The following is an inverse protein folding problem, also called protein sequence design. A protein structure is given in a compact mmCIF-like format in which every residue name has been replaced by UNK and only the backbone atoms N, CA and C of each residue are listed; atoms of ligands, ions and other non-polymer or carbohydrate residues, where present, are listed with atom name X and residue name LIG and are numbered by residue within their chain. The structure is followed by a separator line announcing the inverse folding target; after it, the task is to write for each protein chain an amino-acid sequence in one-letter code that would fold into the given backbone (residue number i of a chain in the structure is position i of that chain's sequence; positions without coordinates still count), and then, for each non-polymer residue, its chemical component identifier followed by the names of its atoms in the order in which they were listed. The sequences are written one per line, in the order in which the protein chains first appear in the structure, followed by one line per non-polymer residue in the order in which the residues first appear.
data_IF_911643680508
#
_entry.id   IF_911643680508
#
_cell.length_a   1.000
_cell.length_b   1.000
_cell.length_c   1.000
_cell.angle_alpha   90.00
_cell.angle_beta   90.00
_cell.angle_gamma   90.00
#
_symmetry.space_group_name_H-M   'P 1'
#
loop_
_entity.id
_entity.type
_entity.pdbx_description
1 polymer ?
#
# COMPACT_ATOMS: atom_id res chain seq x y z
N UNK A 1 9.19 4.94 -22.44
CA UNK A 1 11.25 4.37 -22.13
C UNK A 1 10.73 3.76 -20.83
N UNK A 2 11.69 2.42 -20.82
CA UNK A 2 10.96 1.38 -20.54
C UNK A 2 11.51 0.76 -18.77
N UNK A 3 10.82 0.73 -17.82
CA UNK A 3 11.21 -0.09 -16.42
C UNK A 3 10.41 -0.95 -16.02
N UNK A 4 11.03 -1.93 -16.62
CA UNK A 4 11.45 -3.34 -15.80
C UNK A 4 12.57 -3.09 -14.72
N UNK A 5 12.09 -3.77 -13.55
CA UNK A 5 13.23 -4.51 -12.67
C UNK A 5 12.51 -4.07 -11.06
N UNK A 6 12.35 -5.32 -10.47
CA UNK A 6 12.74 -7.03 -10.35
C UNK A 6 14.02 -7.22 -10.78
N UNK A 7 15.47 -6.81 -9.27
CA UNK A 7 16.35 -6.81 -9.74
C UNK A 7 17.39 -5.95 -10.17
N UNK A 8 17.87 -4.70 -9.16
CA UNK A 8 18.75 -4.41 -9.67
C UNK A 8 19.03 -3.40 -10.89
N UNK A 9 19.80 -2.26 -10.52
CA UNK A 9 20.13 -0.80 -11.19
C UNK A 9 19.44 -0.28 -12.23
N UNK A 10 19.22 1.34 -11.43
CA UNK A 10 19.35 2.33 -12.36
C UNK A 10 17.93 2.88 -13.67
N UNK A 11 17.08 3.47 -12.95
CA UNK A 11 17.14 4.49 -13.20
C UNK A 11 15.67 5.50 -12.80
N UNK A 12 15.64 5.80 -11.29
CA UNK A 12 14.73 6.95 -11.27
C UNK A 12 14.60 7.79 -10.35
N UNK A 13 14.03 9.08 -11.32
CA UNK A 13 14.36 9.98 -10.93
C UNK A 13 13.24 10.46 -9.90
N UNK A 14 13.32 9.79 -8.94
CA UNK A 14 11.74 11.20 -7.77
C UNK A 14 12.51 11.92 -7.41
N UNK A 15 11.43 13.25 -7.21
CA UNK A 15 11.38 14.42 -7.05
C UNK A 15 12.44 15.02 -5.55
N UNK A 16 13.27 14.22 -5.34
CA UNK A 16 14.14 14.50 -4.69
C UNK A 16 15.77 13.52 -5.15
N UNK A 17 15.86 12.35 -5.94
CA UNK A 17 16.90 11.83 -6.50
C UNK A 17 16.69 10.81 -5.74
N UNK A 18 16.49 10.47 -4.52
CA UNK A 18 16.61 9.18 -3.97
C UNK A 18 15.49 8.06 -4.11
N UNK A 19 15.91 7.01 -4.18
CA UNK A 19 15.07 5.54 -4.82
C UNK A 19 14.75 4.53 -3.44
N UNK A 20 13.89 4.60 -3.27
CA UNK A 20 13.67 3.62 -1.85
C UNK A 20 13.11 2.30 -1.94
N UNK A 21 13.43 1.66 -1.09
CA UNK A 21 12.42 0.49 -1.16
C UNK A 21 11.39 -0.22 -0.45
N UNK A 22 10.18 -0.70 -0.55
CA UNK A 22 9.39 -1.00 0.12
C UNK A 22 9.22 -2.63 0.02
N UNK A 23 9.34 -3.58 1.65
CA UNK A 23 8.53 -4.60 1.23
C UNK A 23 7.35 -5.12 1.09
N UNK A 24 7.23 -5.82 -0.22
CA UNK A 24 6.04 -6.31 -0.36
C UNK A 24 6.38 -7.24 0.36
N UNK A 25 4.17 -7.96 0.53
CA UNK A 25 4.54 -9.70 0.24
C UNK A 25 4.45 -10.38 -0.25
N UNK A 26 5.32 -11.53 0.22
CA UNK A 26 5.44 -12.92 -1.09
C UNK A 26 4.52 -13.00 -2.16
N UNK A 27 2.92 -13.37 -1.53
CA UNK A 27 1.96 -13.01 -2.31
C UNK A 27 1.70 -12.57 -3.32
N UNK A 28 1.58 -10.97 -3.20
CA UNK A 28 2.11 -10.02 -3.90
C UNK A 28 3.35 -10.01 -4.87
N UNK A 29 4.47 -10.04 -4.58
CA UNK A 29 5.69 -10.36 -5.07
C UNK A 29 4.99 -11.08 -6.33
N UNK A 30 4.72 -12.77 -5.93
CA UNK A 30 4.37 -13.79 -7.13
C UNK A 30 3.00 -13.35 -8.09
N UNK A 31 2.54 -12.66 -7.45
CA UNK A 31 1.20 -12.00 -8.74
C UNK A 31 1.92 -10.94 -9.88
N UNK A 32 2.61 -9.95 -9.23
CA UNK A 32 3.55 -9.33 -9.96
C UNK A 32 4.65 -9.53 -11.13
N UNK A 33 5.29 -10.80 -10.62
CA UNK A 33 6.42 -11.53 -11.77
C UNK A 33 5.70 -12.00 -12.69
N UNK A 34 4.23 -12.64 -12.22
CA UNK A 34 3.60 -13.51 -13.40
C UNK A 34 2.30 -12.74 -14.22
N UNK A 35 2.25 -11.50 -14.06
CA UNK A 35 1.47 -11.09 -14.17
C UNK A 35 2.16 -10.00 -15.93
N UNK A 36 1.76 -10.86 -17.31
CA UNK A 36 1.85 -9.91 -18.35
C UNK A 36 2.28 -8.39 -18.18
N UNK A 37 3.38 -8.44 -18.92
CA UNK A 37 3.98 -7.12 -18.91
C UNK A 37 3.72 -6.49 -20.71
N UNK A 38 3.15 -5.20 -20.79
CA UNK A 38 2.76 -4.78 -21.85
C UNK A 38 3.68 -3.77 -22.74
N UNK A 39 4.64 -3.65 -21.58
CA UNK A 39 5.14 -2.33 -21.44
C UNK A 39 6.27 -2.19 -20.76
N UNK A 40 6.65 -0.90 -20.75
CA UNK A 40 7.33 -0.60 -19.10
C UNK A 40 6.89 -0.11 -18.24
N UNK A 41 5.34 -0.19 -17.57
CA UNK A 41 5.19 -0.16 -16.43
C UNK A 41 4.30 -1.02 -15.74
N UNK A 42 4.42 -1.02 -14.49
CA UNK A 42 4.38 -2.21 -13.84
C UNK A 42 2.62 -2.32 -14.45
N UNK A 43 1.97 -1.50 -14.45
CA UNK A 43 0.23 -1.07 -14.61
C UNK A 43 0.35 -0.52 -15.87
N UNK A 44 -0.28 -1.11 -16.66
CA UNK A 44 0.04 -0.42 -17.96
C UNK A 44 0.37 -1.50 -19.08
N UNK A 45 0.99 -0.46 -20.69
CA UNK A 45 1.79 -1.11 -21.38
C UNK A 45 2.56 0.32 -21.48
N UNK A 46 2.44 0.80 -23.32
CA UNK A 46 3.55 1.79 -23.92
C UNK A 46 3.14 3.11 -22.52
N UNK A 47 1.54 3.36 -22.12
CA UNK A 47 1.58 4.21 -21.47
C UNK A 47 1.34 3.72 -19.62
N UNK A 48 1.76 4.64 -18.35
CA UNK A 48 1.11 4.25 -17.40
C UNK A 48 -0.45 4.27 -17.10
N UNK A 49 -1.07 2.89 -16.80
CA UNK A 49 -2.29 3.16 -16.33
C UNK A 49 -2.86 4.40 -15.68
N UNK A 50 -4.35 4.88 -15.98
CA UNK A 50 -4.99 6.38 -15.60
C UNK A 50 -5.17 5.82 -14.23
N UNK A 51 -4.94 6.82 -13.19
CA UNK A 51 -5.32 6.58 -11.83
C UNK A 51 -6.89 6.68 -11.40
N UNK A 52 -7.64 6.76 -12.52
CA UNK A 52 -9.20 7.17 -12.23
C UNK A 52 -8.72 5.45 -12.42
N UNK A 53 -8.75 4.51 -12.89
CA UNK A 53 -9.12 3.72 -13.44
C UNK A 53 -9.12 1.91 -11.76
N UNK A 54 -7.78 2.70 -11.16
CA UNK A 54 -7.55 1.91 -9.85
C UNK A 54 -8.67 2.22 -8.72
N UNK A 55 -9.69 3.96 -9.17
CA UNK A 55 -10.31 4.02 -8.14
C UNK A 55 -12.12 3.33 -8.82
N UNK A 56 -12.03 3.05 -10.21
CA UNK A 56 -12.91 2.61 -10.55
C UNK A 56 -13.14 1.07 -10.09
N UNK A 57 -11.98 0.45 -10.53
CA UNK A 57 -11.29 -1.26 -9.56
C UNK A 57 -11.61 -1.63 -8.55
N UNK A 58 -11.80 -0.61 -8.43
CA UNK A 58 -11.47 -0.70 -6.14
C UNK A 58 -12.88 -0.82 -5.74
N UNK A 59 -13.59 0.34 -6.17
CA UNK A 59 -15.53 0.53 -6.01
C UNK A 59 -15.99 -0.73 -6.38
N UNK A 60 -15.32 -1.73 -7.57
CA UNK A 60 -16.05 -2.82 -8.13
C UNK A 60 -16.06 -3.59 -7.24
N UNK A 61 -14.44 -3.89 -6.68
CA UNK A 61 -14.12 -5.10 -5.75
C UNK A 61 -15.10 -5.04 -4.81
N UNK A 62 -14.77 -3.68 -4.30
CA UNK A 62 -15.77 -3.08 -2.55
C UNK A 62 -17.61 -3.71 -2.45
N UNK A 63 -17.83 -3.12 -4.73
CA UNK A 63 -19.35 -3.77 -4.43
C UNK A 63 -19.36 -5.21 -4.28
N UNK A 64 -18.37 -5.81 -5.34
CA UNK A 64 -18.52 -7.52 -5.12
C UNK A 64 -18.23 -8.01 -3.90
N UNK A 65 -17.60 -7.64 -3.02
CA UNK A 65 -17.74 -8.01 -1.28
C UNK A 65 -18.63 -7.93 -0.87
N UNK A 66 -19.77 -6.50 -1.34
CA UNK A 66 -20.66 -6.42 -0.46
C UNK A 66 -20.34 -5.62 1.01
N UNK A 67 -19.36 -4.64 0.52
CA UNK A 67 -19.18 -3.74 1.86
C UNK A 67 -19.23 -2.40 1.27
N UNK A 68 -19.47 -1.46 2.35
CA UNK A 68 -19.61 -0.57 2.05
C UNK A 68 -19.36 0.35 1.27
N UNK A 69 -20.27 0.68 0.08
CA UNK A 69 -19.89 1.48 -1.18
C UNK A 69 -18.82 2.67 -0.56
N UNK A 70 -18.65 3.47 0.64
CA UNK A 70 -18.28 4.59 0.55
C UNK A 70 -16.96 4.44 0.75
N UNK A 71 -16.36 3.21 1.05
CA UNK A 71 -14.91 3.00 1.41
C UNK A 71 -13.73 3.18 -0.32
N UNK A 72 -12.78 3.61 -0.24
CA UNK A 72 -11.81 4.39 -1.22
C UNK A 72 -10.45 3.65 -0.94
N UNK A 73 -9.73 3.84 -1.54
CA UNK A 73 -8.87 3.43 -1.98
C UNK A 73 -7.57 4.32 -0.75
N UNK A 74 -8.14 5.17 0.09
CA UNK A 74 -7.56 5.98 0.61
C UNK A 74 -7.79 5.28 2.09
N UNK A 75 -9.00 4.50 2.54
CA UNK A 75 -8.74 3.99 3.46
C UNK A 75 -8.57 2.36 4.01
N UNK A 76 -7.65 2.00 2.82
CA UNK A 76 -7.03 1.19 2.64
C UNK A 76 -5.95 1.53 3.42
N UNK A 77 -4.79 2.61 2.83
CA UNK A 77 -3.89 3.29 3.78
C UNK A 77 -4.20 3.88 5.30
N UNK A 78 -5.22 4.29 5.34
CA UNK A 78 -6.01 3.90 7.03
C UNK A 78 -5.61 2.73 7.64
N UNK A 79 -6.27 1.96 7.16
CA UNK A 79 -6.46 0.44 7.58
C UNK A 79 -4.49 0.26 7.56
N UNK A 80 -3.92 -0.08 6.75
CA UNK A 80 -2.28 -0.21 6.97
C UNK A 80 -1.78 0.05 7.78
N UNK A 81 -2.08 1.71 8.10
CA UNK A 81 -1.34 2.55 9.03
C UNK A 81 -1.82 2.22 10.52
N UNK A 82 -3.15 2.02 10.93
CA UNK A 82 -3.82 1.75 11.81
C UNK A 82 -3.15 0.64 12.43
N UNK A 83 -3.28 -0.55 11.61
CA UNK A 83 -2.64 -2.28 11.94
C UNK A 83 -1.22 -2.23 12.40
N UNK A 84 -0.46 -1.45 11.54
CA UNK A 84 0.91 -1.06 12.01
C UNK A 84 1.25 -0.34 12.78
N UNK A 85 0.54 0.51 13.46
CA UNK A 85 0.58 1.29 14.54
C UNK A 85 0.66 0.66 15.85
N UNK A 86 -0.90 -0.40 15.59
CA UNK A 86 -1.20 -1.08 16.86
C UNK A 86 0.07 -2.77 17.17
N UNK A 87 0.02 -2.65 15.87
CA UNK A 87 1.24 -4.11 15.67
C UNK A 87 2.14 -3.70 16.18
N UNK A 88 2.98 -2.58 16.20
CA UNK A 88 4.21 -2.01 16.75
C UNK A 88 3.77 -1.23 18.43
N UNK A 89 2.98 -1.69 18.94
CA UNK A 89 2.90 -1.40 20.20
C UNK A 89 2.93 0.51 20.33
N UNK A 90 2.26 1.56 19.43
CA UNK A 90 1.99 2.77 19.12
C UNK A 90 3.49 3.51 18.93
N UNK A 91 4.54 2.69 18.30
CA UNK A 91 5.29 3.45 17.26
C UNK A 91 5.06 4.40 16.25
N UNK A 92 5.02 5.37 16.49
CA UNK A 92 4.58 6.47 15.77
C UNK A 92 5.94 6.75 14.42
N UNK A 93 7.04 6.29 15.12
CA UNK A 93 8.31 6.96 14.34
C UNK A 93 8.58 5.73 13.10
N UNK A 94 8.38 4.56 13.87
CA UNK A 94 8.44 3.44 12.70
C UNK A 94 7.21 3.77 11.46
N UNK A 95 5.90 4.04 12.16
CA UNK A 95 4.72 3.85 11.32
C UNK A 95 4.82 4.65 10.42
N UNK A 96 5.49 5.87 10.20
CA UNK A 96 6.07 7.42 9.91
C UNK A 96 7.16 6.54 8.84
N UNK A 97 8.16 6.04 9.30
CA UNK A 97 8.93 5.82 7.86
C UNK A 97 8.20 4.89 7.29
N UNK A 98 7.86 3.84 7.18
CA UNK A 98 7.00 2.72 6.55
C UNK A 98 6.11 3.28 6.12
N UNK A 99 5.15 4.31 5.84
CA UNK A 99 4.21 5.21 5.49
C UNK A 99 4.93 5.71 4.60
N UNK A 100 6.16 6.09 4.69
CA UNK A 100 7.18 7.44 4.03
C UNK A 100 6.59 8.85 4.40
N UNK A 101 5.99 9.16 5.28
CA UNK A 101 5.38 10.46 5.91
C UNK A 101 6.52 11.67 6.27
N UNK A 102 6.54 12.68 5.10
CA UNK A 102 7.13 13.59 4.97
C UNK A 102 6.95 14.41 6.25
N UNK A 103 5.90 14.37 6.93
CA UNK A 103 5.39 15.04 8.42
C UNK A 103 5.10 14.22 9.04
N UNK A 104 5.38 14.18 10.33
CA UNK A 104 4.91 13.02 11.29
C UNK A 104 3.03 13.39 11.66
N UNK A 105 3.05 14.62 11.78
CA UNK A 105 1.67 14.99 11.88
C UNK A 105 0.70 14.21 10.92
N UNK A 106 1.13 13.84 9.68
CA UNK A 106 0.00 13.03 8.45
C UNK A 106 0.31 11.33 9.71
N UNK A 107 1.15 11.11 10.24
CA UNK A 107 0.83 9.61 11.54
C UNK A 107 0.29 9.87 12.04
N UNK A 108 0.75 11.01 13.25
CA UNK A 108 -0.63 11.28 14.35
C UNK A 108 -1.72 10.86 13.83
N UNK A 109 -2.33 11.14 12.86
CA UNK A 109 -3.94 10.89 12.49
C UNK A 109 -4.16 9.63 13.12
N UNK A 110 -3.16 8.45 12.88
CA UNK A 110 -3.58 7.49 13.56
C UNK A 110 -3.45 6.89 14.78
N UNK A 111 -3.30 8.29 15.82
CA UNK A 111 -2.84 7.76 16.95
C UNK A 111 -4.70 7.40 17.80
N UNK A 112 -5.59 8.12 16.77
CA UNK A 112 -7.39 7.58 17.98
C UNK A 112 -7.18 6.52 17.40
N UNK A 113 -6.77 5.08 17.11
CA UNK A 113 -7.11 3.93 16.83
C UNK A 113 -6.57 2.88 17.72
N UNK A 114 -5.67 3.81 18.67
CA UNK A 114 -4.89 2.90 20.29
C UNK A 114 -5.81 3.33 21.32
N UNK A 115 -6.22 4.56 21.33
CA UNK A 115 -6.97 4.89 22.68
C UNK A 115 -8.47 4.41 22.39
N UNK A 116 -9.30 4.10 21.30
CA UNK A 116 -10.03 3.36 21.02
C UNK A 116 -10.50 2.05 21.41
N UNK A 117 -9.57 1.48 21.82
CA UNK A 117 -9.86 0.38 22.78
C UNK A 117 -10.22 -1.25 21.57
N UNK A 118 -9.84 -0.96 20.40
CA UNK A 118 -10.24 -2.17 19.36
C UNK A 118 -8.93 -2.68 19.20
N UNK A 119 -8.73 -3.79 20.29
CA UNK A 119 -7.63 -4.92 20.69
C UNK A 119 -7.88 -6.01 19.76
N UNK A 120 -6.47 -6.91 19.07
CA UNK A 120 -6.82 -7.48 17.86
C UNK A 120 -6.79 -8.62 17.94
N UNK A 121 -8.28 -8.82 17.55
CA UNK A 121 -8.32 -10.66 18.01
C UNK A 121 -9.11 -11.15 16.35
N UNK A 122 -8.92 -10.05 15.46
CA UNK A 122 -9.12 -10.50 13.83
C UNK A 122 -7.66 -10.75 13.19
N UNK A 123 -6.60 -9.76 13.81
CA UNK A 123 -5.54 -9.24 12.84
C UNK A 123 -4.50 -10.59 12.67
N UNK A 124 -4.97 -11.80 13.38
CA UNK A 124 -3.47 -13.10 13.92
C UNK A 124 -3.74 -14.03 12.24
N UNK A 125 -4.97 -14.00 12.06
CA UNK A 125 -5.83 -14.99 11.04
C UNK A 125 -5.19 -15.42 9.17
N UNK A 126 -4.60 -13.94 9.29
CA UNK A 126 -4.23 -13.39 7.93
C UNK A 126 -2.97 -13.96 7.59
N UNK A 127 -2.30 -14.87 7.79
CA UNK A 127 -1.02 -15.13 7.73
C UNK A 127 -0.19 -16.62 8.25
N UNK A 128 -1.39 -17.66 8.43
CA UNK A 128 -1.31 -19.06 8.03
C UNK A 128 -2.08 -19.60 7.40
N UNK A 129 -1.65 -20.25 5.83
CA UNK A 129 -1.80 -21.04 5.31
C UNK A 129 -0.50 -20.74 3.65
#
# INVERSE_FOLDING_TARGET
MQAKKIDGEEEFTTKNGEASTVNIPDRLHEILINMEQKGPYVFGGEKPLPVNLFYKAFKEVVLRAGLDPSLTLHHTRHTYGSTLLQLTGGDLRYVQEKMRHADINTTKQYMHTILSGNAPEMALSYGEE
#
